data_IF_418326292199
#
_entry.id   IF_418326292199
#
_cell.length_a   1.000
_cell.length_b   1.000
_cell.length_c   1.000
_cell.angle_alpha   90.00
_cell.angle_beta   90.00
_cell.angle_gamma   90.00
#
_symmetry.space_group_name_H-M   'P 1'
#
loop_
_entity.id
_entity.type
_entity.pdbx_description
1 polymer ?
#
# COMPACT_ATOMS: atom_id res chain seq x y z
N UNK A 1 -58.32 13.59 -33.17
CA UNK A 1 -57.35 13.32 -31.77
C UNK A 1 -57.68 11.55 -31.88
N UNK A 2 -56.86 11.66 -32.40
CA UNK A 2 -56.35 9.98 -31.88
C UNK A 2 -56.82 8.48 -32.07
N UNK A 3 -56.16 7.98 -33.15
CA UNK A 3 -56.65 6.95 -34.05
C UNK A 3 -55.87 5.32 -32.70
N UNK A 4 -57.02 4.88 -32.96
CA UNK A 4 -57.00 3.39 -32.69
C UNK A 4 -55.50 2.64 -32.97
N UNK A 5 -55.15 1.38 -32.85
CA UNK A 5 -55.71 0.20 -32.02
C UNK A 5 -54.62 -0.92 -31.87
N UNK A 6 -54.77 -1.49 -30.62
CA UNK A 6 -54.76 -3.46 -30.82
C UNK A 6 -53.51 -3.63 -31.18
N UNK A 7 -52.52 -4.24 -29.96
CA UNK A 7 -52.39 -5.42 -29.43
C UNK A 7 -52.28 -6.89 -30.20
N UNK A 8 -50.89 -6.96 -29.64
CA UNK A 8 -50.13 -8.96 -30.29
C UNK A 8 -49.62 -8.81 -31.72
N UNK A 9 -48.27 -10.11 -30.64
CA UNK A 9 -47.55 -10.63 -31.49
C UNK A 9 -46.53 -10.12 -31.87
N UNK A 10 -45.22 -9.92 -31.97
CA UNK A 10 -43.71 -9.58 -32.35
C UNK A 10 -42.89 -10.00 -30.99
N UNK A 11 -42.99 -10.51 -30.57
CA UNK A 11 -42.56 -11.11 -29.25
C UNK A 11 -41.67 -12.05 -30.60
N UNK A 12 -40.27 -12.18 -30.22
CA UNK A 12 -39.02 -13.16 -30.71
C UNK A 12 -38.35 -13.23 -31.41
N UNK A 13 -37.72 -12.29 -32.18
CA UNK A 13 -36.23 -12.03 -32.73
C UNK A 13 -35.82 -10.57 -32.37
N UNK A 14 -35.74 -9.93 -31.82
CA UNK A 14 -35.27 -8.32 -30.94
C UNK A 14 -34.41 -8.68 -29.63
N UNK A 15 -34.92 -9.57 -28.90
CA UNK A 15 -34.28 -10.39 -27.67
C UNK A 15 -33.35 -11.37 -27.54
N UNK A 16 -32.83 -11.68 -28.70
CA UNK A 16 -31.37 -12.18 -28.75
C UNK A 16 -29.86 -11.07 -29.07
N UNK A 17 -30.31 -10.60 -29.57
CA UNK A 17 -29.23 -8.93 -30.30
C UNK A 17 -28.65 -7.63 -29.03
N UNK A 18 -29.76 -7.78 -28.65
CA UNK A 18 -29.84 -6.64 -27.39
C UNK A 18 -29.22 -7.08 -25.84
N UNK A 19 -29.10 -8.40 -26.10
CA UNK A 19 -28.31 -8.82 -24.46
C UNK A 19 -27.08 -8.40 -24.21
N UNK A 20 -26.06 -8.60 -25.33
CA UNK A 20 -24.68 -8.13 -25.39
C UNK A 20 -24.15 -6.90 -25.43
N UNK A 21 -24.64 -5.94 -26.10
CA UNK A 21 -24.26 -4.70 -26.03
C UNK A 21 -25.08 -3.92 -24.22
N UNK A 22 -25.47 -4.22 -23.91
CA UNK A 22 -26.33 -3.54 -22.25
C UNK A 22 -25.11 -3.38 -21.17
N UNK A 23 -24.39 -5.03 -21.78
CA UNK A 23 -23.00 -5.34 -20.41
C UNK A 23 -21.87 -4.53 -20.65
N UNK A 24 -21.77 -3.99 -21.65
CA UNK A 24 -20.52 -3.03 -22.13
C UNK A 24 -20.67 -1.61 -22.03
N UNK A 25 -22.19 -1.11 -21.74
CA UNK A 25 -22.22 0.21 -21.23
C UNK A 25 -22.74 0.40 -19.54
N UNK A 26 -22.97 -0.76 -19.01
CA UNK A 26 -23.04 -0.76 -17.62
C UNK A 26 -21.78 -0.50 -16.83
N UNK A 27 -20.96 -1.31 -17.08
CA UNK A 27 -19.05 -1.43 -16.77
C UNK A 27 -18.57 0.13 -16.85
N UNK A 28 -19.13 1.12 -17.63
CA UNK A 28 -18.30 2.26 -17.56
C UNK A 28 -18.89 3.66 -16.42
N UNK A 29 -20.29 3.15 -15.97
CA UNK A 29 -20.80 4.09 -15.47
C UNK A 29 -20.77 3.64 -13.89
N UNK A 30 -20.41 2.54 -13.67
CA UNK A 30 -20.01 2.14 -11.87
C UNK A 30 -19.13 2.96 -11.38
N UNK A 31 -18.25 3.45 -11.97
CA UNK A 31 -16.58 4.05 -12.24
C UNK A 31 -16.75 5.94 -11.78
N UNK A 32 -18.05 6.46 -11.17
CA UNK A 32 -18.65 7.37 -11.24
C UNK A 32 -18.96 7.73 -9.64
N UNK A 33 -18.18 8.45 -8.87
CA UNK A 33 -17.64 9.28 -7.46
C UNK A 33 -17.96 8.26 -6.06
N UNK A 34 -17.52 7.90 -5.78
CA UNK A 34 -17.76 7.70 -3.35
C UNK A 34 -17.10 9.46 -3.36
N UNK A 35 -17.96 9.79 -3.00
CA UNK A 35 -18.04 11.12 -2.47
C UNK A 35 -17.41 11.25 -1.12
N UNK A 36 -16.21 10.75 -0.56
CA UNK A 36 -15.73 10.76 0.60
C UNK A 36 -14.50 10.06 0.69
N UNK A 37 -13.78 10.10 -0.68
CA UNK A 37 -12.29 9.21 -0.38
C UNK A 37 -11.42 10.39 -0.47
N UNK A 38 -11.13 10.79 0.62
CA UNK A 38 -9.64 11.79 0.55
C UNK A 38 -8.15 10.47 0.31
N UNK A 39 -8.18 10.97 -1.02
CA UNK A 39 -6.48 10.25 -1.72
C UNK A 39 -5.92 10.23 -0.37
N UNK A 40 -4.74 9.31 -0.03
CA UNK A 40 -4.08 9.23 0.47
C UNK A 40 -2.82 10.28 0.18
N UNK A 41 -2.49 11.09 1.16
CA UNK A 41 -0.81 12.46 0.86
C UNK A 41 0.09 12.04 0.18
N UNK A 42 -0.05 12.74 -1.32
CA UNK A 42 1.32 12.25 -2.34
C UNK A 42 2.36 12.81 -1.76
N UNK A 43 3.56 12.27 -1.86
CA UNK A 43 5.32 12.60 -1.05
C UNK A 43 6.26 12.33 -2.45
N UNK A 44 5.51 12.36 -3.80
CA UNK A 44 6.24 11.84 -4.83
C UNK A 44 6.22 10.92 -5.51
N UNK A 45 5.98 10.12 -6.48
CA UNK A 45 5.38 9.12 -7.45
C UNK A 45 6.38 8.38 -7.56
N UNK A 46 7.07 7.68 -6.18
CA UNK A 46 8.36 6.84 -6.48
C UNK A 46 7.90 5.34 -5.69
N UNK A 47 8.60 4.08 -6.54
CA UNK A 47 7.70 3.02 -6.18
C UNK A 47 8.66 2.63 -4.59
N UNK A 48 8.13 2.19 -3.95
CA UNK A 48 7.76 1.60 -2.40
C UNK A 48 7.64 -0.19 -2.64
N UNK A 49 8.80 -0.90 -2.18
CA UNK A 49 8.81 -2.52 -2.20
C UNK A 49 9.11 -2.52 -0.92
N UNK A 50 8.21 -3.44 -0.57
CA UNK A 50 8.40 -4.42 0.71
C UNK A 50 9.33 -5.68 0.43
N UNK A 51 10.38 -6.11 1.48
CA UNK A 51 11.17 -7.15 1.39
C UNK A 51 10.89 -8.36 2.19
N UNK A 52 9.82 -9.03 2.11
CA UNK A 52 9.01 -10.05 2.78
C UNK A 52 10.32 -11.57 2.73
N UNK A 53 10.66 -12.44 4.22
CA UNK A 53 11.38 -13.83 4.24
C UNK A 53 11.58 -13.83 5.59
N UNK A 54 11.86 -15.28 6.30
CA UNK A 54 12.20 -15.48 6.76
C UNK A 54 13.94 -15.24 7.55
N UNK A 55 14.56 -15.16 8.63
CA UNK A 55 15.93 -15.94 8.60
C UNK A 55 16.79 -16.67 7.94
N UNK A 56 17.92 -15.99 7.50
CA UNK A 56 18.62 -16.96 6.55
C UNK A 56 17.88 -16.90 4.76
N UNK A 57 17.17 -16.51 4.75
CA UNK A 57 16.59 -16.50 3.01
C UNK A 57 17.24 -15.58 2.16
N UNK A 58 18.14 -14.32 2.71
CA UNK A 58 19.05 -14.23 1.68
C UNK A 58 18.40 -12.32 1.33
N UNK A 59 17.33 -11.64 2.04
CA UNK A 59 17.10 -10.45 2.33
C UNK A 59 17.74 -9.27 1.33
N UNK A 60 18.19 -9.50 2.92
CA UNK A 60 19.80 -8.27 2.77
C UNK A 60 20.77 -8.28 1.72
N UNK A 61 21.43 -10.03 1.36
CA UNK A 61 21.67 -9.64 -0.40
C UNK A 61 20.74 -9.54 -1.39
N UNK A 62 19.22 -9.40 -1.24
CA UNK A 62 18.88 -9.21 -2.58
C UNK A 62 18.49 -7.53 -2.16
N UNK A 63 18.78 -6.89 -1.00
CA UNK A 63 18.22 -5.41 -0.89
C UNK A 63 19.53 -5.14 -1.15
N UNK A 64 20.58 -5.34 -1.44
CA UNK A 64 22.24 -5.03 -1.87
C UNK A 64 22.05 -4.60 -3.27
N UNK A 65 21.75 -5.86 -3.83
CA UNK A 65 21.52 -5.60 -5.35
C UNK A 65 20.87 -4.87 -5.60
N UNK A 66 19.31 -4.60 -4.65
CA UNK A 66 18.39 -3.56 -5.58
C UNK A 66 18.88 -2.17 -5.48
N UNK A 67 19.52 -1.87 -4.03
CA UNK A 67 20.46 -0.67 -3.81
C UNK A 67 21.19 -0.21 -5.03
N UNK A 68 22.05 -1.34 -5.07
CA UNK A 68 23.32 -0.91 -5.82
C UNK A 68 22.62 -0.83 -7.44
N UNK A 69 21.76 -1.76 -8.16
CA UNK A 69 21.07 -2.13 -9.00
C UNK A 69 20.56 -0.08 -9.84
N UNK A 70 19.68 0.28 -8.85
CA UNK A 70 18.23 0.92 -8.58
C UNK A 70 18.26 2.17 -8.01
N UNK A 71 19.59 2.34 -7.24
CA UNK A 71 19.63 3.03 -6.20
C UNK A 71 18.49 3.47 -5.33
N UNK A 72 17.80 2.46 -4.86
CA UNK A 72 16.86 2.62 -3.71
C UNK A 72 17.35 2.88 -2.39
N UNK A 73 16.69 3.70 -1.90
CA UNK A 73 17.17 4.22 -0.11
C UNK A 73 16.31 3.12 0.91
N UNK A 74 17.40 2.23 1.19
CA UNK A 74 16.87 1.07 2.10
C UNK A 74 16.05 1.63 3.54
N UNK A 75 15.35 1.43 3.86
CA UNK A 75 14.70 1.69 4.94
C UNK A 75 14.31 0.31 6.08
N UNK A 76 15.02 0.14 7.33
CA UNK A 76 14.98 -0.92 8.35
C UNK A 76 14.34 -0.20 9.00
N UNK A 77 13.12 -1.24 9.28
CA UNK A 77 12.59 -0.91 10.56
C UNK A 77 12.77 -0.89 11.39
N UNK A 78 14.07 -1.92 12.11
CA UNK A 78 14.67 -2.15 12.66
C UNK A 78 16.04 -1.64 13.38
N UNK A 79 16.44 -0.67 12.36
CA UNK A 79 17.21 0.34 12.67
C UNK A 79 16.45 1.69 12.73
N UNK A 80 15.35 1.92 12.26
CA UNK A 80 14.29 2.70 12.96
C UNK A 80 14.45 3.13 14.12
N UNK A 81 13.93 1.86 14.59
CA UNK A 81 13.59 2.05 15.85
C UNK A 81 14.77 1.87 16.59
N UNK A 82 15.97 1.96 16.47
CA UNK A 82 17.14 1.61 16.96
C UNK A 82 17.77 3.16 17.05
N UNK A 83 17.36 3.94 16.09
CA UNK A 83 17.74 4.87 15.99
C UNK A 83 16.91 6.38 16.51
N UNK A 84 16.05 5.91 16.64
CA UNK A 84 14.81 6.84 17.72
C UNK A 84 15.44 6.42 18.78
N UNK A 85 15.45 5.16 19.26
CA UNK A 85 15.72 5.12 20.91
C UNK A 85 17.18 5.89 21.24
N UNK A 86 17.89 5.98 20.43
CA UNK A 86 19.20 6.58 20.67
C UNK A 86 19.25 8.31 20.64
N UNK A 87 17.98 8.67 20.11
CA UNK A 87 17.91 10.22 19.81
C UNK A 87 17.29 10.62 21.29
N UNK A 88 17.28 10.21 22.19
CA UNK A 88 16.48 10.68 23.19
C UNK A 88 15.59 11.29 23.39
N UNK A 89 14.67 11.36 22.42
CA UNK A 89 13.47 12.00 22.53
C UNK A 89 12.10 11.37 22.98
N UNK A 90 10.85 12.27 23.94
CA UNK A 90 10.45 11.56 24.74
C UNK A 90 9.99 10.20 23.71
N UNK A 91 9.43 10.29 22.87
CA UNK A 91 9.23 8.97 22.37
C UNK A 91 9.86 7.96 22.23
N UNK A 92 11.59 7.92 22.43
CA UNK A 92 12.41 7.52 23.03
C UNK A 92 12.07 7.13 24.15
N UNK A 93 12.45 7.78 24.97
CA UNK A 93 11.89 7.07 26.26
C UNK A 93 10.66 6.06 26.28
N UNK A 94 9.69 6.22 25.62
CA UNK A 94 8.55 5.31 25.93
C UNK A 94 8.84 4.51 25.40
N UNK A 95 9.60 4.21 23.82
CA UNK A 95 10.36 2.97 23.18
C UNK A 95 11.32 2.26 23.89
N UNK A 96 12.24 2.75 24.66
CA UNK A 96 13.05 2.29 25.45
C UNK A 96 12.33 1.24 26.90
N UNK A 97 11.31 1.99 27.29
CA UNK A 97 10.99 0.87 28.15
C UNK A 97 9.70 0.16 27.77
N UNK A 98 9.38 0.33 26.60
CA UNK A 98 8.68 -0.67 26.01
C UNK A 98 9.20 -2.43 25.54
N UNK A 99 10.68 -1.94 25.14
CA UNK A 99 11.22 -2.75 24.55
C UNK A 99 12.15 -3.29 26.23
N UNK A 100 12.71 -2.83 26.94
CA UNK A 100 13.05 -3.49 28.37
C UNK A 100 12.07 -4.43 28.51
N UNK A 101 10.77 -4.31 28.46
CA UNK A 101 9.55 -4.76 29.09
C UNK A 101 9.75 -6.29 28.45
N UNK A 102 10.31 -6.15 27.08
CA UNK A 102 10.02 -7.42 26.24
C UNK A 102 8.75 -6.67 25.27
N UNK A 103 8.27 -6.00 25.36
CA UNK A 103 6.86 -6.03 24.71
C UNK A 103 6.80 -5.83 23.14
N UNK A 104 6.07 -6.10 22.24
CA UNK A 104 6.02 -5.25 21.02
C UNK A 104 5.83 -3.81 20.86
N UNK A 105 6.29 -3.56 19.95
CA UNK A 105 6.57 -1.96 19.77
C UNK A 105 4.96 -1.86 19.25
N UNK A 106 4.11 -0.85 20.01
CA UNK A 106 3.30 -0.39 18.89
C UNK A 106 2.80 0.01 17.48
N UNK A 107 1.85 -0.54 16.47
CA UNK A 107 1.90 -0.35 15.26
C UNK A 107 2.03 1.09 14.53
N UNK A 108 1.44 1.84 15.33
CA UNK A 108 1.42 3.30 14.96
C UNK A 108 2.27 4.16 14.94
N UNK A 109 2.96 3.45 15.72
CA UNK A 109 4.67 4.36 16.20
C UNK A 109 5.57 3.96 15.32
N UNK A 110 5.00 2.37 15.03
CA UNK A 110 6.69 1.98 13.40
C UNK A 110 6.26 2.77 12.28
N UNK A 111 4.63 2.93 12.15
CA UNK A 111 3.89 3.58 10.52
C UNK A 111 4.33 5.14 10.57
N UNK A 112 5.05 5.56 11.96
CA UNK A 112 5.22 7.11 11.76
C UNK A 112 6.79 7.37 11.83
N UNK A 113 7.60 6.18 12.20
CA UNK A 113 8.66 6.57 12.08
C UNK A 113 9.12 5.97 10.45
N UNK A 114 8.39 5.27 9.67
CA UNK A 114 8.38 5.12 8.32
C UNK A 114 8.32 6.29 7.34
N UNK A 115 6.89 6.43 7.69
CA UNK A 115 6.46 8.00 6.79
C UNK A 115 7.27 8.97 7.64
N UNK A 116 8.22 9.78 8.75
CA UNK A 116 9.05 10.12 8.82
C UNK A 116 10.49 9.96 7.89
N UNK A 117 10.70 8.89 7.91
CA UNK A 117 12.00 8.00 7.48
C UNK A 117 11.49 8.37 5.78
N UNK A 118 10.91 8.21 5.47
CA UNK A 118 10.21 8.39 3.36
C UNK A 118 9.68 9.73 3.30
N UNK A 119 9.46 10.45 3.95
CA UNK A 119 9.37 12.44 3.94
C UNK A 119 11.06 12.85 4.08
N UNK A 120 11.65 12.41 4.67
CA UNK A 120 12.93 13.05 5.17
C UNK A 120 13.63 12.56 3.85
N UNK A 121 13.73 11.39 3.15
CA UNK A 121 14.57 11.02 1.67
C UNK A 121 13.73 11.00 0.42
N UNK A 122 12.48 11.66 0.82
CA UNK A 122 11.76 11.95 -0.04
C UNK A 122 12.38 12.50 -1.72
N UNK A 123 13.05 13.57 -1.33
CA UNK A 123 13.98 14.41 -2.25
C UNK A 123 14.67 14.22 -3.14
N UNK A 124 15.69 13.10 -2.47
CA UNK A 124 16.57 12.07 -3.38
C UNK A 124 16.59 11.19 -3.24
N UNK A 125 15.83 10.07 -3.27
CA UNK A 125 15.25 8.65 -3.44
C UNK A 125 15.15 8.37 -4.44
N UNK A 126 15.46 7.20 -4.90
CA UNK A 126 14.62 6.62 -6.48
C UNK A 126 13.27 6.09 -6.50
N UNK A 127 13.18 5.65 -5.26
CA UNK A 127 12.51 4.60 -4.47
C UNK A 127 13.06 4.29 -3.49
N UNK A 128 12.01 3.22 -2.63
CA UNK A 128 11.73 3.12 -1.04
C UNK A 128 12.26 1.66 -0.96
N UNK A 129 12.89 0.80 -0.29
CA UNK A 129 12.99 -0.88 0.22
C UNK A 129 12.98 -0.57 1.44
N UNK A 130 11.60 -1.26 2.17
CA UNK A 130 11.36 -1.24 3.43
C UNK A 130 11.63 -2.55 3.82
N UNK A 131 12.74 -3.23 4.63
CA UNK A 131 12.61 -4.32 5.04
C UNK A 131 12.34 -4.55 6.55
N UNK A 132 11.81 -6.13 7.08
CA UNK A 132 11.19 -6.11 8.42
C UNK A 132 9.83 -5.54 8.66
N UNK A 133 8.97 -4.96 7.33
CA UNK A 133 7.93 -4.49 7.37
C UNK A 133 7.28 -4.77 6.32
N UNK A 134 5.53 -5.40 6.31
CA UNK A 134 5.20 -5.49 7.60
C UNK A 134 5.64 -6.76 8.40
N UNK A 135 4.91 -7.45 9.89
CA UNK A 135 5.30 -8.35 10.42
C UNK A 135 3.65 -8.74 10.30
N UNK A 136 2.58 -8.01 10.50
CA UNK A 136 1.29 -8.71 10.48
C UNK A 136 0.64 -7.69 9.37
N UNK A 137 -0.31 -8.83 8.99
CA UNK A 137 -1.93 -8.55 8.09
C UNK A 137 -2.21 -6.31 8.12
N UNK A 138 -2.58 -6.25 9.71
CA UNK A 138 -2.91 -5.44 9.92
C UNK A 138 -2.38 -3.95 9.62
N UNK A 139 -0.77 -4.17 10.07
CA UNK A 139 0.40 -2.96 9.53
C UNK A 139 0.54 -2.79 8.00
N UNK A 140 0.16 -3.80 7.24
CA UNK A 140 0.03 -3.61 5.92
C UNK A 140 -0.63 -2.63 5.28
N UNK A 141 -2.09 -2.92 6.03
CA UNK A 141 -3.53 -2.14 5.79
C UNK A 141 -3.27 -0.71 6.15
N UNK A 142 -2.57 -0.70 7.58
CA UNK A 142 -2.47 0.69 7.78
C UNK A 142 -1.46 1.78 6.97
N UNK A 143 -0.57 0.96 6.79
CA UNK A 143 0.51 1.27 5.58
C UNK A 143 0.24 2.10 4.48
N UNK A 144 -0.94 0.92 3.80
CA UNK A 144 -1.22 1.28 2.75
C UNK A 144 -2.38 2.91 2.37
N UNK A 145 -3.07 2.45 3.51
CA UNK A 145 -4.19 3.71 4.12
C UNK A 145 -3.72 4.92 4.23
N UNK A 146 -2.12 4.85 4.83
CA UNK A 146 -1.77 6.23 5.77
C UNK A 146 -0.60 6.64 4.40
N UNK A 147 0.11 5.62 3.82
CA UNK A 147 1.34 6.25 3.22
C UNK A 147 1.21 6.09 2.12
N UNK A 148 1.22 5.13 1.00
CA UNK A 148 1.12 4.93 0.16
C UNK A 148 1.02 3.37 -0.71
N UNK A 149 0.09 3.09 -1.64
CA UNK A 149 0.32 1.67 -2.07
C UNK A 149 2.00 0.99 -2.42
N UNK A 150 2.10 -0.28 -2.02
CA UNK A 150 3.26 -1.05 -2.05
C UNK A 150 3.29 -1.97 -3.45
N UNK A 151 4.73 -2.56 -3.31
CA UNK A 151 4.63 -3.98 -4.35
C UNK A 151 5.38 -4.79 -3.34
N UNK A 152 5.53 -6.02 -3.08
CA UNK A 152 5.69 -7.06 -2.64
C UNK A 152 6.29 -7.71 -3.18
N UNK A 153 8.00 -8.37 -2.70
CA UNK A 153 8.64 -8.73 -2.76
C UNK A 153 9.00 -9.91 -1.93
N UNK A 154 8.76 -11.35 -2.12
CA UNK A 154 9.08 -12.31 -1.26
C UNK A 154 10.44 -12.68 -1.85
N UNK A 155 11.29 -13.19 -0.92
CA UNK A 155 12.70 -13.55 -0.95
C UNK A 155 12.68 -15.08 -0.16
N UNK A 156 12.39 -15.68 -1.08
CA UNK A 156 12.28 -17.72 -0.55
C UNK A 156 13.77 -17.77 -0.88
N UNK A 157 14.51 -19.29 0.11
CA UNK A 157 15.80 -19.53 -0.74
C UNK A 157 15.69 -20.22 -1.64
#
# INVERSE_FOLDING_TARGET
>A
MKSWSKVDAARDVLYFGLLVIGLWLEATSFFRRRPNYQAPVDPSKKPIVWILGGPGSGKGTQCEKIIAKYGFTHLSTGDLLRAEVKSGSERAKCLTSIMERGELVPNDLVLDLLKEAIIAHAPTAKGFLVDGYPREKSQGIAFEKTIAPVTVRHCAK
#
